data_IF_789640203012
#
_entry.id   IF_789640203012
#
_cell.length_a   1.000
_cell.length_b   1.000
_cell.length_c   1.000
_cell.angle_alpha   90.00
_cell.angle_beta   90.00
_cell.angle_gamma   90.00
#
_symmetry.space_group_name_H-M   'P 1'
#
loop_
_entity.id
_entity.type
_entity.pdbx_description
1 polymer ?
#
# COMPACT_ATOMS: atom_id res chain seq x y z
N UNK A 1 1.90 82.05 -1.56
CA UNK A 1 0.66 81.10 -1.51
C UNK A 1 1.04 80.00 -2.60
N UNK A 2 1.16 78.94 -1.92
CA UNK A 2 1.23 77.51 -2.83
C UNK A 2 2.30 77.10 -3.92
N UNK A 3 2.89 76.55 -4.53
CA UNK A 3 3.02 75.83 -5.55
C UNK A 3 3.39 74.24 -4.97
N UNK A 4 2.89 73.64 -5.46
CA UNK A 4 2.38 71.77 -5.03
C UNK A 4 3.95 71.04 -5.45
N UNK A 5 4.14 70.31 -4.58
CA UNK A 5 4.83 69.18 -4.82
C UNK A 5 3.97 67.89 -5.28
N UNK A 6 4.42 67.74 -6.47
CA UNK A 6 4.06 66.10 -7.08
C UNK A 6 4.97 65.05 -6.19
N UNK A 7 4.34 64.21 -5.79
CA UNK A 7 4.98 63.52 -5.26
C UNK A 7 4.56 61.92 -5.97
N UNK A 8 5.23 61.78 -7.05
CA UNK A 8 5.17 60.13 -7.59
C UNK A 8 5.28 59.29 -7.11
N UNK A 9 3.98 58.40 -6.93
CA UNK A 9 4.11 56.64 -6.19
C UNK A 9 4.58 55.68 -7.38
N UNK A 10 5.63 55.36 -7.52
CA UNK A 10 5.96 53.95 -8.00
C UNK A 10 5.36 53.07 -7.17
N UNK A 11 4.34 52.08 -7.97
CA UNK A 11 4.09 51.11 -7.10
C UNK A 11 4.61 50.05 -7.89
N UNK A 12 5.36 49.13 -7.35
CA UNK A 12 5.88 48.10 -7.65
C UNK A 12 4.91 47.23 -6.92
N UNK A 13 4.26 46.20 -7.33
CA UNK A 13 3.13 45.31 -7.24
C UNK A 13 3.96 43.90 -7.95
N UNK A 14 4.96 43.38 -6.44
CA UNK A 14 5.42 41.77 -6.47
C UNK A 14 4.19 40.95 -6.82
N UNK A 15 4.22 39.98 -8.45
CA UNK A 15 3.49 39.13 -9.00
C UNK A 15 3.66 38.06 -7.64
N UNK A 16 3.17 37.56 -7.05
CA UNK A 16 2.82 36.02 -6.55
C UNK A 16 2.49 35.32 -7.51
N UNK A 17 3.88 34.24 -7.72
CA UNK A 17 3.77 33.22 -8.64
C UNK A 17 3.65 32.15 -7.57
N UNK A 18 1.67 31.73 -8.04
CA UNK A 18 1.02 31.06 -7.31
C UNK A 18 1.88 30.02 -8.31
N UNK A 19 2.41 28.84 -8.08
CA UNK A 19 3.25 27.50 -8.96
C UNK A 19 1.84 26.76 -8.39
N UNK A 20 1.12 26.63 -10.02
CA UNK A 20 0.28 25.73 -10.29
C UNK A 20 0.32 24.22 -9.99
N UNK A 21 -0.03 23.80 -8.55
CA UNK A 21 0.03 21.80 -8.24
C UNK A 21 -0.58 21.51 -9.45
N UNK A 22 0.49 20.92 -10.73
CA UNK A 22 -0.30 20.39 -11.53
C UNK A 22 -0.93 19.02 -10.74
N UNK A 23 -2.26 19.01 -10.85
CA UNK A 23 -2.78 18.03 -10.42
C UNK A 23 -2.62 16.95 -11.40
N UNK A 24 -1.52 16.01 -11.06
CA UNK A 24 -1.35 14.81 -11.57
C UNK A 24 -2.68 13.75 -11.63
N UNK A 25 -3.46 13.58 -12.38
CA UNK A 25 -4.90 13.14 -12.54
C UNK A 25 -4.43 11.95 -12.15
N UNK A 26 -4.91 11.24 -10.69
CA UNK A 26 -5.16 10.51 -9.82
C UNK A 26 -6.15 9.40 -10.57
N UNK A 27 -5.64 8.60 -11.05
CA UNK A 27 -6.27 7.35 -11.94
C UNK A 27 -6.61 6.20 -11.30
N UNK A 28 -7.58 5.65 -12.05
CA UNK A 28 -8.19 4.33 -11.82
C UNK A 28 -6.90 3.60 -12.31
N UNK A 29 -7.05 2.46 -11.18
CA UNK A 29 -5.94 1.18 -11.73
C UNK A 29 -6.11 0.33 -12.85
N UNK A 30 -5.08 0.14 -13.62
CA UNK A 30 -5.58 -0.83 -14.81
C UNK A 30 -5.35 -2.29 -14.63
N UNK A 31 -6.40 -2.98 -15.28
CA UNK A 31 -6.15 -4.59 -15.07
C UNK A 31 -4.33 -4.64 -15.63
N UNK A 32 -3.82 -5.63 -14.58
CA UNK A 32 -2.30 -6.18 -15.30
C UNK A 32 -2.50 -7.27 -16.10
N UNK A 33 -2.24 -7.54 -17.50
CA UNK A 33 -1.84 -8.61 -18.33
C UNK A 33 -0.08 -8.97 -18.42
N UNK A 34 0.17 -9.74 -19.05
CA UNK A 34 0.94 -10.76 -19.44
C UNK A 34 1.99 -11.04 -18.02
N UNK A 35 1.27 -10.89 -17.08
CA UNK A 35 2.14 -11.68 -15.64
C UNK A 35 2.69 -12.75 -16.14
N UNK A 36 4.18 -13.36 -16.16
CA UNK A 36 5.43 -14.47 -15.79
C UNK A 36 3.97 -15.78 -15.55
N UNK A 37 3.68 -16.32 -16.28
CA UNK A 37 3.28 -18.43 -15.84
C UNK A 37 4.27 -18.72 -14.69
N UNK A 38 4.37 -19.50 -13.56
CA UNK A 38 4.71 -20.11 -12.81
C UNK A 38 5.25 -19.23 -11.99
N UNK A 39 5.18 -18.00 -12.06
CA UNK A 39 6.07 -16.78 -10.84
C UNK A 39 5.15 -17.28 -9.86
N UNK A 40 6.00 -17.31 -8.56
CA UNK A 40 5.52 -17.27 -7.25
C UNK A 40 6.22 -16.26 -6.09
N UNK A 41 5.80 -15.49 -5.91
CA UNK A 41 6.50 -14.49 -5.03
C UNK A 41 5.98 -14.74 -3.52
N UNK A 42 6.47 -14.82 -1.97
CA UNK A 42 6.02 -15.12 -0.97
C UNK A 42 6.68 -14.27 0.14
N UNK A 43 5.85 -13.56 0.82
CA UNK A 43 6.01 -12.87 2.10
C UNK A 43 5.78 -13.63 3.52
N UNK A 44 6.78 -13.93 4.50
CA UNK A 44 6.56 -14.58 5.43
C UNK A 44 6.95 -13.80 6.96
N UNK A 45 5.69 -13.35 7.66
CA UNK A 45 6.03 -12.32 9.11
C UNK A 45 6.79 -12.99 9.44
N UNK A 46 8.29 -11.92 10.08
CA UNK A 46 8.96 -12.51 11.24
C UNK A 46 8.68 -12.95 12.54
N UNK A 47 9.11 -13.80 13.31
CA UNK A 47 8.73 -13.83 14.88
C UNK A 47 8.81 -12.60 15.64
N UNK A 48 9.88 -11.53 15.20
CA UNK A 48 9.70 -10.45 16.35
C UNK A 48 8.80 -9.61 15.72
N UNK A 49 7.77 -8.96 16.24
CA UNK A 49 6.48 -8.17 15.76
C UNK A 49 7.68 -6.63 15.90
N UNK A 50 7.39 -5.73 14.65
CA UNK A 50 7.55 -4.58 14.99
C UNK A 50 6.86 -3.40 15.67
N UNK A 51 5.79 -3.79 15.68
CA UNK A 51 4.81 -2.78 17.03
C UNK A 51 4.48 -3.90 18.32
N UNK A 52 5.66 -3.85 19.35
CA UNK A 52 5.79 -5.31 19.87
C UNK A 52 4.36 -4.79 21.33
N UNK A 53 3.80 -3.48 21.42
CA UNK A 53 2.51 -3.05 21.79
C UNK A 53 1.04 -3.94 21.55
N UNK A 54 1.32 -4.31 20.44
CA UNK A 54 0.50 -5.45 19.47
C UNK A 54 0.63 -6.81 20.03
N UNK A 55 1.52 -7.06 20.89
CA UNK A 55 1.76 -8.20 21.42
C UNK A 55 2.91 -8.12 22.23
N UNK A 56 2.21 -7.70 23.84
CA UNK A 56 3.04 -7.77 25.10
C UNK A 56 3.31 -8.76 25.78
N UNK A 57 2.43 -10.63 25.63
CA UNK A 57 3.50 -11.74 26.27
C UNK A 57 4.82 -12.06 25.14
N UNK A 58 4.50 -11.20 23.90
CA UNK A 58 5.57 -12.15 23.14
C UNK A 58 4.98 -12.35 21.77
N UNK A 59 5.49 -12.84 20.14
CA UNK A 59 5.34 -13.18 19.60
C UNK A 59 4.50 -12.24 18.24
N UNK A 60 4.39 -12.37 17.24
CA UNK A 60 3.81 -11.18 15.94
C UNK A 60 2.61 -12.48 15.55
N UNK A 61 2.58 -12.13 14.54
CA UNK A 61 1.29 -12.43 12.71
C UNK A 61 1.68 -13.79 12.72
N UNK A 62 2.04 -14.97 12.85
CA UNK A 62 2.68 -16.23 11.96
C UNK A 62 1.95 -16.73 10.43
N UNK A 63 2.92 -16.94 9.75
CA UNK A 63 2.41 -17.81 8.46
C UNK A 63 2.08 -16.64 7.13
N UNK A 64 2.05 -16.63 6.47
CA UNK A 64 2.69 -16.24 4.77
C UNK A 64 1.30 -15.45 3.98
N UNK A 65 1.52 -14.89 2.61
CA UNK A 65 0.96 -14.72 1.75
C UNK A 65 1.81 -14.77 0.28
N UNK A 66 1.25 -15.73 -0.37
CA UNK A 66 1.71 -16.06 -1.21
C UNK A 66 0.87 -15.35 -2.31
N UNK A 67 1.78 -15.01 -3.40
CA UNK A 67 1.18 -14.40 -4.66
C UNK A 67 1.85 -15.32 -6.02
N UNK A 68 0.89 -15.80 -6.83
CA UNK A 68 0.92 -16.68 -7.83
C UNK A 68 0.44 -15.55 -8.69
N UNK A 69 1.25 -16.27 -9.77
CA UNK A 69 0.75 -15.77 -11.26
C UNK A 69 -0.73 -16.68 -11.71
N UNK A 70 -1.86 -16.29 -12.52
CA UNK A 70 -2.89 -17.53 -13.00
C UNK A 70 -2.59 -17.78 -14.54
N UNK A 71 -2.68 -18.66 -14.85
CA UNK A 71 -2.80 -18.98 -16.09
C UNK A 71 -3.55 -18.11 -17.00
N UNK A 72 -3.22 -17.42 -17.89
CA UNK A 72 -3.40 -16.65 -18.77
C UNK A 72 -2.37 -15.05 -18.43
N UNK A 73 -2.01 -15.21 -17.34
CA UNK A 73 -1.29 -13.96 -16.48
C UNK A 73 -1.71 -12.64 -16.06
N UNK A 74 -3.01 -12.70 -16.19
CA UNK A 74 -3.92 -11.48 -15.61
C UNK A 74 -4.13 -11.34 -14.48
N UNK A 75 -3.18 -10.34 -13.70
CA UNK A 75 -3.61 -10.00 -12.20
C UNK A 75 -3.06 -10.96 -11.67
N UNK A 76 -2.74 -11.24 -10.33
CA UNK A 76 -2.59 -11.85 -9.38
C UNK A 76 -3.10 -12.89 -8.62
N UNK A 77 -3.01 -14.08 -8.02
CA UNK A 77 -3.92 -14.88 -6.84
C UNK A 77 -3.20 -14.54 -5.60
N UNK A 78 -3.61 -14.13 -4.86
CA UNK A 78 -3.05 -13.77 -3.24
C UNK A 78 -3.78 -15.37 -2.57
N UNK A 79 -3.06 -16.09 -1.80
CA UNK A 79 -3.22 -17.06 -1.16
C UNK A 79 -2.71 -16.86 0.24
N UNK A 80 -3.40 -16.43 1.41
CA UNK A 80 -2.91 -15.60 2.44
C UNK A 80 -3.60 -16.76 3.90
N UNK A 81 -2.79 -17.00 4.69
CA UNK A 81 -2.79 -17.82 5.90
C UNK A 81 -1.93 -17.24 6.98
N UNK A 82 -2.73 -16.35 7.75
CA UNK A 82 -2.75 -16.02 8.69
C UNK A 82 -2.73 -16.43 10.47
N UNK A 83 -2.13 -16.68 11.42
CA UNK A 83 -2.53 -17.25 12.93
C UNK A 83 -1.70 -15.76 13.73
N UNK A 84 -2.13 -15.93 14.95
CA UNK A 84 -2.24 -15.47 16.23
C UNK A 84 -2.34 -13.85 15.68
N UNK A 85 -3.44 -13.27 14.73
CA UNK A 85 -3.65 -11.54 14.82
C UNK A 85 -3.76 -11.70 16.26
N UNK A 86 -3.51 -9.55 16.04
CA UNK A 86 -4.04 -9.26 17.26
C UNK A 86 -5.10 -9.20 18.12
N UNK A 87 -5.43 -9.48 19.81
CA UNK A 87 -7.07 -10.03 20.17
C UNK A 87 -7.81 -8.34 20.03
N UNK A 88 -7.37 -6.98 19.50
CA UNK A 88 -8.01 -6.38 19.35
C UNK A 88 -7.37 -4.93 18.74
N UNK A 89 -7.83 -3.58 18.25
CA UNK A 89 -7.29 -2.56 17.30
C UNK A 89 -7.78 -3.03 16.03
N UNK A 90 -8.41 -4.18 15.84
CA UNK A 90 -9.32 -4.36 14.07
C UNK A 90 -10.15 -2.99 13.43
N UNK A 91 -10.82 -3.01 12.80
CA UNK A 91 -10.82 -4.11 11.49
C UNK A 91 -9.35 -4.05 11.05
N UNK A 92 -8.78 -4.73 10.66
CA UNK A 92 -7.04 -4.99 10.38
C UNK A 92 -7.42 -5.37 8.99
N UNK A 93 -6.64 -3.96 8.37
CA UNK A 93 -5.92 -3.63 6.94
C UNK A 93 -4.28 -4.24 6.52
N UNK A 94 -4.42 -4.61 5.33
CA UNK A 94 -2.91 -4.83 4.83
C UNK A 94 -2.98 -4.41 3.57
N UNK A 95 -1.25 -3.95 3.14
CA UNK A 95 -0.95 -3.21 2.02
C UNK A 95 -0.32 -3.72 1.68
N UNK A 96 0.29 -3.95 0.00
CA UNK A 96 1.27 -3.67 -0.87
C UNK A 96 2.07 -2.07 -0.57
N UNK A 97 3.27 -2.35 -0.06
CA UNK A 97 4.08 -1.03 0.38
C UNK A 97 5.12 -0.81 -1.04
N UNK A 98 5.69 0.77 -1.08
CA UNK A 98 6.50 1.29 -2.14
C UNK A 98 8.10 0.44 -1.99
N UNK A 99 8.48 0.25 -0.69
CA UNK A 99 9.86 -0.21 -0.41
C UNK A 99 9.98 -1.48 0.41
N UNK A 100 10.95 -2.12 0.09
CA UNK A 100 10.81 -3.42 0.86
C UNK A 100 11.32 -3.01 2.37
N UNK A 101 10.60 -3.83 3.36
CA UNK A 101 11.48 -3.83 4.62
C UNK A 101 13.61 -4.67 5.12
N UNK A 102 13.81 -2.88 5.54
CA UNK A 102 15.07 -3.34 5.91
C UNK A 102 15.34 -3.96 6.57
N UNK A 103 16.72 -4.51 7.10
CA UNK A 103 17.26 -5.69 7.62
C UNK A 103 16.93 -5.25 9.03
N UNK A 104 17.19 -4.17 9.86
CA UNK A 104 16.43 -3.57 11.15
C UNK A 104 15.09 -4.14 11.34
N UNK A 105 14.45 -4.48 10.37
CA UNK A 105 11.92 -4.81 10.52
C UNK A 105 11.80 -3.80 10.40
N UNK A 106 12.18 -2.34 10.31
CA UNK A 106 11.55 -1.17 10.40
C UNK A 106 9.99 -0.86 9.32
N UNK A 107 9.28 -1.40 9.64
CA UNK A 107 7.76 -1.03 9.16
C UNK A 107 7.63 0.28 8.62
N UNK A 108 8.61 1.05 9.08
CA UNK A 108 8.08 2.47 8.41
C UNK A 108 8.75 2.98 7.32
N UNK A 109 9.76 2.02 7.52
CA UNK A 109 10.76 2.15 5.92
C UNK A 109 10.30 2.13 4.37
N UNK A 110 9.08 0.76 4.86
CA UNK A 110 8.72 1.03 3.75
C UNK A 110 7.72 1.92 2.75
N UNK A 111 7.46 3.13 3.08
CA UNK A 111 6.93 4.20 3.09
C UNK A 111 5.21 3.87 2.42
N UNK A 112 5.21 4.50 1.80
CA UNK A 112 3.46 4.67 1.05
C UNK A 112 2.99 3.18 0.72
N UNK A 113 1.89 3.27 0.73
CA UNK A 113 0.95 1.86 -0.26
C UNK A 113 1.35 2.28 -1.59
N UNK A 114 1.61 0.99 -2.08
CA UNK A 114 2.22 0.65 -3.82
C UNK A 114 1.31 1.74 -4.46
N UNK A 115 1.32 2.76 -5.07
CA UNK A 115 0.15 3.84 -5.76
C UNK A 115 0.67 4.10 -7.17
N UNK A 116 1.29 3.55 -8.06
CA UNK A 116 1.41 3.78 -9.39
C UNK A 116 0.62 5.03 -10.07
N UNK A 117 -0.88 4.71 -9.46
CA UNK A 117 -1.86 5.74 -10.42
C UNK A 117 -1.95 6.76 -9.24
N UNK A 118 -1.46 6.86 -8.65
CA UNK A 118 -1.79 8.43 -7.43
C UNK A 118 -2.83 8.32 -6.71
N UNK A 119 -3.61 7.39 -6.72
CA UNK A 119 -5.61 7.11 -6.68
C UNK A 119 -5.76 7.97 -5.26
N UNK A 120 -4.46 7.26 -3.96
CA UNK A 120 -4.58 8.07 -2.75
C UNK A 120 -6.05 7.31 -2.35
N UNK A 121 -6.04 7.38 -0.98
CA UNK A 121 -6.89 7.27 0.06
C UNK A 121 -8.48 8.12 0.10
N UNK A 122 -8.41 9.26 -0.46
CA UNK A 122 -9.76 9.78 -0.77
C UNK A 122 -9.93 10.16 -2.16
N UNK A 123 -11.17 9.82 -2.55
CA UNK A 123 -12.25 8.78 -1.49
C UNK A 123 -11.84 7.81 -0.90
N UNK A 124 -12.35 6.74 -0.61
CA UNK A 124 -11.97 5.51 0.36
C UNK A 124 -12.02 4.48 -0.67
N UNK A 125 -11.56 4.03 -0.58
CA UNK A 125 -11.17 2.33 -1.74
C UNK A 125 -12.62 2.13 -1.78
N UNK A 126 -13.20 2.08 -2.98
CA UNK A 126 -15.05 0.75 -3.43
C UNK A 126 -14.60 -0.29 -3.25
N UNK A 127 -15.00 -1.30 -2.95
CA UNK A 127 -14.56 -2.59 -2.95
C UNK A 127 -15.90 -2.59 -4.49
N UNK A 128 -16.61 -2.19 -4.81
CA UNK A 128 -17.32 -2.42 -5.56
C UNK A 128 -16.65 -1.78 -6.71
N UNK A 129 -16.12 -1.38 -6.78
CA UNK A 129 -15.37 -0.43 -8.16
C UNK A 129 -13.98 -0.47 -7.24
N UNK A 130 -13.02 -1.99 -7.27
CA UNK A 130 -12.18 -1.90 -6.86
C UNK A 130 -10.43 -1.44 -7.83
N UNK A 131 -10.87 -0.87 -9.23
CA UNK A 131 -10.10 -0.15 -10.23
C UNK A 131 -9.63 1.22 -9.56
N UNK A 132 -11.11 1.74 -8.64
CA UNK A 132 -10.98 2.47 -7.59
C UNK A 132 -10.05 3.27 -6.39
N UNK A 133 -9.58 1.58 -6.16
CA UNK A 133 -7.98 1.40 -4.77
C UNK A 133 -7.05 1.72 -5.46
N UNK A 134 -6.41 2.12 -4.38
CA UNK A 134 -4.51 2.09 -4.44
C UNK A 134 -4.19 0.52 -5.20
N UNK A 135 -3.54 0.40 -6.19
CA UNK A 135 -2.82 -1.04 -6.84
C UNK A 135 -2.31 -1.56 -5.02
N UNK A 136 -2.10 -1.33 -4.22
CA UNK A 136 -1.46 -1.66 -3.07
C UNK A 136 -2.48 -1.81 -2.07
N UNK A 137 -3.74 -1.52 -1.96
CA UNK A 137 -4.44 -1.87 -1.51
C UNK A 137 -5.50 -2.76 -1.32
N UNK A 138 -4.82 -4.09 -0.64
CA UNK A 138 -5.77 -5.07 -0.59
C UNK A 138 -6.71 -5.16 0.01
N UNK A 139 -6.61 -5.39 1.09
CA UNK A 139 -7.79 -5.16 2.21
C UNK A 139 -8.59 -4.62 1.56
N UNK A 140 -8.83 -3.35 1.27
CA UNK A 140 -9.78 -2.40 0.85
C UNK A 140 -10.96 -2.81 -0.54
N UNK A 141 -9.62 -3.54 -1.19
CA UNK A 141 -10.61 -4.67 -2.59
C UNK A 141 -11.60 -5.83 -1.94
N UNK A 142 -10.96 -6.38 -0.89
CA UNK A 142 -11.79 -7.34 -0.46
C UNK A 142 -12.48 -7.59 1.07
N UNK A 143 -12.36 -6.71 1.19
CA UNK A 143 -12.90 -6.44 3.06
C UNK A 143 -11.74 -6.65 3.84
N UNK A 144 -11.69 -5.72 5.10
CA UNK A 144 -11.03 -5.68 5.79
C UNK A 144 -11.06 -7.13 6.36
N UNK A 145 -10.09 -7.46 7.64
CA UNK A 145 -9.86 -8.40 8.79
C UNK A 145 -10.97 -8.26 10.26
N UNK A 146 -12.03 -8.52 10.11
CA UNK A 146 -12.44 -8.52 11.37
C UNK A 146 -11.76 -8.42 12.64
N UNK A 147 -11.92 -7.45 13.49
CA UNK A 147 -11.34 -7.39 14.82
C UNK A 147 -11.25 -8.41 16.05
N UNK A 148 -12.18 -9.48 15.56
CA UNK A 148 -12.16 -10.75 16.91
C UNK A 148 -11.81 -12.02 15.94
N UNK A 149 -11.24 -12.01 15.38
CA UNK A 149 -10.75 -12.97 14.59
C UNK A 149 -9.16 -13.20 14.90
N UNK A 150 -8.54 -14.63 15.62
CA UNK A 150 -7.19 -14.93 15.82
C UNK A 150 -6.73 -15.37 14.64
N UNK A 151 -7.28 -15.73 13.55
CA UNK A 151 -7.05 -15.92 12.45
C UNK A 151 -7.60 -16.07 11.10
N UNK A 152 -6.57 -15.53 10.10
CA UNK A 152 -6.98 -15.24 8.80
C UNK A 152 -6.77 -15.91 7.62
N UNK A 153 -7.65 -16.80 6.72
CA UNK A 153 -7.39 -17.59 5.25
C UNK A 153 -8.29 -17.22 4.41
N UNK A 154 -7.86 -16.97 3.72
CA UNK A 154 -8.38 -16.34 1.92
C UNK A 154 -7.31 -16.43 0.88
N UNK A 155 -8.12 -17.04 -0.31
CA UNK A 155 -7.76 -16.94 -1.44
C UNK A 155 -8.39 -15.92 -2.44
N UNK A 156 -7.74 -14.92 -3.33
CA UNK A 156 -8.62 -14.21 -4.19
C UNK A 156 -7.44 -13.71 -5.02
N UNK A 157 -8.57 -13.73 -7.03
CA UNK A 157 -7.87 -12.48 -7.39
C UNK A 157 -7.23 -11.09 -7.29
N UNK A 158 -6.39 -10.54 -7.62
CA UNK A 158 -6.36 -9.10 -7.55
C UNK A 158 -5.75 -8.82 -9.14
N UNK A 159 -6.83 -8.05 -9.75
CA UNK A 159 -6.32 -7.52 -11.40
C UNK A 159 -5.49 -6.70 -11.63
N UNK A 160 -4.94 -5.99 -10.44
CA UNK A 160 -3.76 -4.88 -10.58
C UNK A 160 -2.61 -4.65 -9.80
N UNK A 161 -2.26 -5.88 -9.02
CA UNK A 161 -1.10 -6.84 -9.16
C UNK A 161 -0.45 -6.87 -9.74
N UNK A 162 1.49 -6.63 -9.94
CA UNK A 162 1.99 -7.38 -11.09
C UNK A 162 3.17 -8.57 -10.47
N UNK A 163 3.21 -9.14 -11.25
CA UNK A 163 4.44 -9.99 -10.81
C UNK A 163 5.23 -9.92 -12.27
N UNK A 164 5.27 -9.02 -13.27
CA UNK A 164 5.58 -8.70 -14.54
C UNK A 164 6.63 -7.38 -13.72
N UNK A 165 8.42 -8.00 -13.81
CA UNK A 165 9.18 -6.85 -13.60
C UNK A 165 8.96 -5.45 -14.73
N UNK A 166 9.15 -4.22 -14.03
CA UNK A 166 9.45 -3.07 -15.24
C UNK A 166 7.61 -2.86 -15.01
N UNK A 167 6.98 -3.18 -14.18
CA UNK A 167 5.61 -2.11 -13.88
C UNK A 167 5.78 -1.37 -13.34
N UNK A 168 4.67 -0.27 -13.30
CA UNK A 168 4.52 0.32 -11.36
C UNK A 168 4.08 -0.75 -10.61
N UNK A 169 3.22 -0.95 -10.76
CA UNK A 169 2.62 -2.23 -9.79
C UNK A 169 3.28 -3.38 -9.27
N UNK A 170 4.38 -3.73 -10.13
CA UNK A 170 5.45 -5.14 -9.20
C UNK A 170 5.46 -4.53 -8.11
N UNK A 171 5.52 -5.81 -7.39
CA UNK A 171 5.43 -5.48 -5.51
C UNK A 171 6.13 -6.98 -5.33
N UNK A 172 7.09 -7.61 -6.64
CA UNK A 172 7.80 -9.07 -6.05
C UNK A 172 9.28 -8.60 -4.91
N UNK A 173 9.95 -7.50 -5.53
CA UNK A 173 10.68 -6.84 -4.72
C UNK A 173 10.46 -5.42 -3.33
N UNK A 174 8.89 -5.59 -2.91
CA UNK A 174 9.08 -5.11 -2.08
C UNK A 174 7.76 -5.67 -0.76
N UNK A 175 7.45 -4.80 -0.14
CA UNK A 175 6.71 -5.74 1.10
C UNK A 175 5.39 -5.49 1.19
N UNK A 176 4.75 -6.33 1.76
CA UNK A 176 3.06 -6.53 2.60
C UNK A 176 3.37 -5.94 4.38
N UNK A 177 2.02 -4.82 4.60
CA UNK A 177 2.21 -4.39 5.62
C UNK A 177 0.85 -4.63 6.51
N UNK A 178 0.77 -5.26 7.83
CA UNK A 178 -0.47 -5.34 8.18
C UNK A 178 -0.18 -4.27 9.29
N UNK A 179 -1.38 -3.39 8.99
CA UNK A 179 -2.07 -2.60 9.93
C UNK A 179 -3.61 -2.67 10.86
N UNK A 180 -3.10 -2.43 12.16
CA UNK A 180 -4.12 -1.84 12.62
C UNK A 180 -5.46 -0.63 12.13
N UNK A 181 -6.78 -0.82 12.89
CA UNK A 181 -7.46 0.05 11.95
C UNK A 181 -7.28 1.64 12.16
N UNK A 182 -6.66 2.05 13.11
CA UNK A 182 -5.98 3.73 13.20
C UNK A 182 -4.64 3.30 12.26
N UNK A 183 -4.40 2.69 11.22
CA UNK A 183 -3.42 2.86 10.22
C UNK A 183 -1.49 2.55 10.75
N UNK A 184 -1.41 2.36 12.47
CA UNK A 184 -0.22 1.72 13.12
C UNK A 184 0.26 0.48 12.07
N UNK A 185 1.21 0.72 12.12
CA UNK A 185 1.87 -0.67 10.99
C UNK A 185 2.55 -2.46 12.73
N UNK A 186 1.31 -2.69 12.17
CA UNK A 186 1.78 -4.09 13.34
C UNK A 186 3.27 -5.12 13.04
N UNK A 187 2.58 -5.00 11.72
CA UNK A 187 4.01 -6.23 11.39
C UNK A 187 4.29 -5.86 9.91
N UNK A 188 5.44 -6.54 9.14
CA UNK A 188 5.80 -5.94 7.90
C UNK A 188 6.59 -7.42 6.99
N UNK A 189 6.68 -7.54 5.91
CA UNK A 189 7.45 -8.61 5.61
C UNK A 189 7.89 -8.90 4.05
N UNK A 190 9.17 -8.55 3.61
CA UNK A 190 9.16 -8.64 2.19
C UNK A 190 8.52 -9.94 1.37
N UNK A 191 8.42 -9.54 0.03
CA UNK A 191 8.35 -10.63 -0.95
C UNK A 191 9.38 -10.86 -1.38
N UNK A 192 9.76 -12.65 -2.12
CA UNK A 192 10.97 -13.14 -2.28
C UNK A 192 10.02 -14.01 -3.22
N UNK A 193 10.89 -14.61 -4.58
CA UNK A 193 10.81 -15.31 -5.40
C UNK A 193 11.08 -16.44 -4.85
N UNK A 194 9.72 -17.58 -4.95
CA UNK A 194 9.89 -19.23 -4.29
C UNK A 194 9.78 -19.93 -5.36
N UNK A 195 9.28 -19.52 -6.57
CA UNK A 195 9.41 -20.30 -7.76
C UNK A 195 8.78 -19.26 -8.87
N UNK A 196 10.36 -19.75 -10.32
CA UNK A 196 9.80 -19.04 -11.37
C UNK A 196 11.03 -19.72 -12.18
#
# INVERSE_FOLDING_TARGET
>A
MRTSAALSLLLAAAGTQVAAQTSVSRGNATIVKGNPEGVVYEAVFPDTPFFKAAYPDGGNIKGSIRASTPVGGEGVVFTINWTNLPKAGGPFMYHLHVAPVPENGNCTATLAHLDPFERGEDPVCDKEHPETCQTGDLSGKIGDITGNQSEFSTTYKDLYSANLKGLGSFFGNRSIVFHYANKTRVSCANFTLVAG
#
